data_IF_541781611751
#
_entry.id   IF_541781611751
#
_cell.length_a   1.000
_cell.length_b   1.000
_cell.length_c   1.000
_cell.angle_alpha   90.00
_cell.angle_beta   90.00
_cell.angle_gamma   90.00
#
_symmetry.space_group_name_H-M   'P 1'
#
loop_
_entity.id
_entity.type
_entity.pdbx_description
1 polymer ?
#
# COMPACT_ATOMS: atom_id res chain seq x y z
N UNK A 1 -37.28 27.51 -68.18
CA UNK A 1 -37.04 28.49 -68.76
C UNK A 1 -35.58 28.34 -69.13
N UNK A 2 -35.45 27.55 -70.66
CA UNK A 2 -34.34 28.02 -71.61
C UNK A 2 -33.17 27.67 -71.50
N UNK A 3 -32.70 26.45 -72.00
CA UNK A 3 -32.10 26.70 -73.66
C UNK A 3 -30.74 27.41 -74.01
N UNK A 4 -29.64 26.90 -74.15
CA UNK A 4 -29.65 26.12 -75.33
C UNK A 4 -28.02 25.82 -75.75
N UNK A 5 -27.84 24.93 -76.43
CA UNK A 5 -27.11 24.19 -77.58
C UNK A 5 -26.29 24.95 -77.96
N UNK A 6 -25.31 24.27 -78.20
CA UNK A 6 -24.66 23.32 -79.53
C UNK A 6 -23.23 22.87 -79.84
N UNK A 7 -23.14 22.01 -80.44
CA UNK A 7 -22.98 21.51 -82.10
C UNK A 7 -21.94 22.14 -81.91
N UNK A 8 -20.58 21.45 -82.90
CA UNK A 8 -19.67 21.59 -83.53
C UNK A 8 -18.48 20.47 -84.47
N UNK A 9 -18.99 20.03 -84.84
CA UNK A 9 -18.87 18.76 -85.90
C UNK A 9 -17.28 19.48 -86.30
N UNK A 10 -16.32 18.17 -86.95
CA UNK A 10 -15.63 18.41 -88.03
C UNK A 10 -14.17 17.57 -87.68
N UNK A 11 -13.96 16.45 -87.81
CA UNK A 11 -13.64 15.58 -88.94
C UNK A 11 -11.71 15.72 -89.76
N UNK A 12 -11.26 14.56 -89.06
CA UNK A 12 -10.63 14.54 -90.53
C UNK A 12 -8.98 14.41 -90.24
N UNK A 13 -8.72 13.00 -90.08
CA UNK A 13 -7.15 12.29 -90.86
C UNK A 13 -6.21 12.72 -90.53
N UNK A 14 -5.16 11.55 -90.25
CA UNK A 14 -3.85 11.82 -90.50
C UNK A 14 -3.46 10.34 -89.83
N UNK A 15 -3.29 8.84 -90.67
CA UNK A 15 -2.65 7.89 -90.70
C UNK A 15 -0.90 8.40 -90.17
N UNK A 16 -0.86 7.70 -89.53
CA UNK A 16 0.68 7.14 -88.99
C UNK A 16 1.01 6.09 -88.36
N UNK A 17 1.37 5.25 -88.91
CA UNK A 17 1.97 3.72 -88.33
C UNK A 17 3.14 4.15 -87.94
N UNK A 18 3.67 4.18 -86.43
CA UNK A 18 5.11 4.01 -86.02
C UNK A 18 5.02 2.98 -84.07
N UNK A 19 5.14 1.78 -84.76
CA UNK A 19 6.41 1.13 -83.80
C UNK A 19 5.44 1.04 -82.24
N UNK A 20 4.98 0.03 -82.55
CA UNK A 20 5.03 -0.32 -80.87
C UNK A 20 6.64 -0.89 -80.19
N UNK A 21 6.98 0.26 -78.95
CA UNK A 21 7.96 -0.08 -78.48
C UNK A 21 7.81 -1.40 -77.14
N UNK A 22 7.72 -2.30 -76.87
CA UNK A 22 7.26 -3.29 -76.37
C UNK A 22 8.56 -2.98 -75.07
N UNK A 23 8.25 -1.73 -74.08
CA UNK A 23 8.71 -1.96 -72.84
C UNK A 23 8.33 -2.81 -72.11
N UNK A 24 9.31 -3.96 -71.96
CA UNK A 24 9.71 -4.99 -70.63
C UNK A 24 9.07 -4.21 -69.23
N UNK A 25 8.45 -4.72 -68.44
CA UNK A 25 8.41 -4.74 -67.68
C UNK A 25 9.36 -5.32 -66.26
N UNK A 26 10.27 -4.08 -66.04
CA UNK A 26 11.66 -4.39 -65.30
C UNK A 26 10.88 -4.56 -63.66
N UNK A 27 11.12 -5.97 -63.43
CA UNK A 27 11.10 -6.56 -62.50
C UNK A 27 11.84 -5.55 -61.55
N UNK A 28 11.37 -5.02 -60.68
CA UNK A 28 12.06 -4.38 -59.48
C UNK A 28 11.30 -5.64 -58.25
N UNK A 29 12.42 -6.52 -58.09
CA UNK A 29 12.48 -7.12 -56.96
C UNK A 29 12.77 -6.14 -55.96
N UNK A 30 11.63 -6.38 -55.06
CA UNK A 30 11.55 -5.29 -53.75
C UNK A 30 11.85 -6.40 -53.01
N UNK A 31 13.28 -6.43 -52.32
CA UNK A 31 13.97 -7.14 -51.42
C UNK A 31 14.39 -6.04 -50.79
N UNK A 32 13.39 -5.93 -49.63
CA UNK A 32 13.03 -4.76 -48.39
C UNK A 32 12.21 -5.31 -47.08
N UNK A 33 12.21 -6.54 -47.20
CA UNK A 33 11.18 -6.94 -46.24
C UNK A 33 12.24 -8.07 -44.72
N UNK A 34 13.61 -7.78 -44.74
CA UNK A 34 14.45 -8.51 -44.22
C UNK A 34 14.84 -7.44 -43.15
N UNK A 35 14.80 -6.23 -42.60
CA UNK A 35 15.37 -5.32 -41.51
C UNK A 35 14.37 -5.21 -40.64
N UNK A 36 13.08 -5.70 -40.35
CA UNK A 36 12.77 -5.45 -39.74
C UNK A 36 12.59 -6.53 -38.14
N UNK A 37 13.04 -7.61 -38.73
CA UNK A 37 12.95 -9.35 -37.67
C UNK A 37 13.86 -8.86 -36.10
N UNK A 38 14.75 -8.37 -36.51
CA UNK A 38 16.11 -7.81 -35.64
C UNK A 38 15.43 -7.09 -33.96
N UNK A 39 14.56 -6.20 -35.17
CA UNK A 39 14.19 -5.02 -34.35
C UNK A 39 12.78 -5.27 -33.47
N UNK A 40 12.10 -5.90 -33.81
CA UNK A 40 10.77 -6.69 -33.02
C UNK A 40 11.09 -7.73 -31.91
N UNK A 41 12.36 -8.17 -32.26
CA UNK A 41 12.81 -9.33 -31.25
C UNK A 41 13.37 -8.56 -30.18
N UNK A 42 14.15 -7.30 -30.28
CA UNK A 42 15.14 -6.55 -29.15
C UNK A 42 13.79 -5.89 -28.75
N UNK A 43 12.66 -5.45 -29.15
CA UNK A 43 11.89 -4.97 -28.70
C UNK A 43 10.88 -5.84 -27.61
N UNK A 44 10.60 -6.78 -27.90
CA UNK A 44 9.92 -8.28 -27.36
C UNK A 44 10.76 -8.27 -25.96
N UNK A 45 11.83 -8.58 -26.47
CA UNK A 45 12.77 -8.99 -25.18
C UNK A 45 13.02 -7.58 -24.02
N UNK A 46 13.05 -6.42 -24.43
CA UNK A 46 12.97 -5.43 -23.51
C UNK A 46 11.50 -4.97 -22.84
N UNK A 47 10.61 -5.51 -23.83
CA UNK A 47 9.17 -5.34 -22.91
C UNK A 47 9.15 -6.29 -21.93
N UNK A 48 9.52 -7.65 -22.02
CA UNK A 48 9.68 -8.37 -21.14
C UNK A 48 10.30 -7.91 -19.84
N UNK A 49 11.56 -7.75 -20.14
CA UNK A 49 12.06 -7.64 -19.28
C UNK A 49 12.09 -6.62 -17.56
N UNK A 50 11.08 -5.55 -18.54
CA UNK A 50 10.65 -4.24 -17.83
C UNK A 50 9.21 -4.46 -17.37
N UNK A 51 8.69 -5.58 -17.84
CA UNK A 51 7.31 -6.29 -17.57
C UNK A 51 7.31 -7.14 -16.22
N UNK A 52 8.70 -8.30 -15.93
CA UNK A 52 9.23 -8.54 -15.13
C UNK A 52 9.58 -8.44 -14.18
N UNK A 53 10.91 -7.34 -14.30
CA UNK A 53 11.20 -6.27 -13.36
C UNK A 53 9.42 -5.74 -12.63
N UNK A 54 8.54 -4.83 -13.12
CA UNK A 54 7.88 -4.50 -12.21
C UNK A 54 6.87 -5.51 -11.90
N UNK A 55 6.68 -6.61 -12.48
CA UNK A 55 5.97 -7.93 -11.83
C UNK A 55 6.66 -8.38 -9.49
N UNK A 56 7.90 -8.13 -10.34
CA UNK A 56 8.87 -8.43 -9.16
C UNK A 56 8.66 -7.36 -8.08
N UNK A 57 8.66 -6.02 -8.54
CA UNK A 57 8.50 -4.63 -7.68
C UNK A 57 7.16 -4.76 -6.79
N UNK A 58 6.35 -5.06 -7.36
CA UNK A 58 4.32 -5.41 -7.11
C UNK A 58 4.56 -6.60 -6.20
N UNK A 59 5.24 -7.69 -6.58
CA UNK A 59 5.20 -8.56 -5.74
C UNK A 59 5.64 -7.76 -4.24
N UNK A 60 6.95 -7.43 -4.10
CA UNK A 60 7.61 -6.90 -2.79
C UNK A 60 6.92 -5.84 -2.10
N UNK A 61 5.78 -5.09 -2.98
CA UNK A 61 5.12 -4.22 -2.46
C UNK A 61 3.94 -4.28 -1.98
N UNK A 62 3.55 -6.01 -2.45
CA UNK A 62 2.61 -6.29 -1.96
C UNK A 62 2.73 -6.98 -0.47
N UNK A 63 4.00 -7.70 -0.64
CA UNK A 63 4.68 -8.44 1.07
C UNK A 63 4.81 -7.58 1.60
N UNK A 64 5.41 -6.03 1.62
CA UNK A 64 5.62 -5.25 2.83
C UNK A 64 4.43 -4.51 3.17
N UNK A 65 3.44 -4.58 2.23
CA UNK A 65 1.91 -4.11 2.84
C UNK A 65 1.76 -5.02 3.97
N UNK A 66 1.43 -6.44 3.42
CA UNK A 66 0.76 -7.45 4.43
C UNK A 66 1.83 -7.68 5.69
N UNK A 67 3.20 -7.47 5.83
CA UNK A 67 4.14 -7.68 6.81
C UNK A 67 2.95 -6.56 7.53
N UNK A 68 3.18 -5.19 6.98
CA UNK A 68 2.42 -3.88 7.82
C UNK A 68 1.19 -4.21 8.46
N UNK A 69 0.67 -4.43 7.90
CA UNK A 69 -0.99 -4.95 8.34
C UNK A 69 -1.23 -6.01 9.56
N UNK A 70 0.00 -6.78 9.59
CA UNK A 70 0.40 -7.55 10.62
C UNK A 70 0.56 -7.29 11.81
N UNK A 71 1.46 -6.57 11.30
CA UNK A 71 2.15 -5.88 12.64
C UNK A 71 1.31 -4.53 13.30
N UNK A 72 0.48 -4.01 12.38
CA UNK A 72 -0.26 -2.91 12.98
C UNK A 72 -1.80 -3.62 14.06
N UNK A 73 -1.98 -4.60 13.27
CA UNK A 73 -3.09 -5.79 14.28
C UNK A 73 -2.83 -6.32 15.53
N UNK A 74 -1.58 -6.68 15.70
CA UNK A 74 -1.09 -7.02 16.92
C UNK A 74 -0.78 -5.90 17.87
N UNK A 75 -0.50 -4.87 17.33
CA UNK A 75 -0.13 -3.36 18.44
C UNK A 75 -1.74 -2.69 18.90
N UNK A 76 -2.76 -3.01 17.49
CA UNK A 76 -3.87 -2.37 18.07
C UNK A 76 -4.47 -3.19 19.28
N UNK A 77 -4.58 -4.82 19.19
CA UNK A 77 -4.84 -5.87 20.35
C UNK A 77 -4.09 -5.47 21.33
N UNK A 78 -2.74 -5.15 21.39
CA UNK A 78 -2.23 -4.75 22.85
C UNK A 78 -2.76 -3.32 23.40
N UNK A 79 -2.87 -2.58 22.41
CA UNK A 79 -3.89 -1.26 22.78
C UNK A 79 -4.97 -1.65 23.31
N UNK A 80 -5.97 -2.30 22.86
CA UNK A 80 -6.96 -2.98 23.43
C UNK A 80 -7.22 -3.60 24.48
N UNK A 81 -6.18 -4.34 24.92
CA UNK A 81 -5.83 -5.05 26.38
C UNK A 81 -5.39 -3.79 27.56
N UNK A 82 -4.86 -2.93 27.42
CA UNK A 82 -4.66 -2.09 27.90
C UNK A 82 -5.51 -1.22 28.14
N UNK A 83 -6.33 -0.49 27.16
CA UNK A 83 -7.66 -0.09 27.22
C UNK A 83 -8.43 -0.31 28.41
N UNK A 84 -8.51 -1.84 28.14
CA UNK A 84 -10.19 -2.92 28.65
C UNK A 84 -9.10 -3.30 30.00
N UNK A 85 -8.32 -3.37 30.25
CA UNK A 85 -7.41 -3.05 32.14
C UNK A 85 -7.72 -2.13 32.65
N UNK A 86 -7.70 -0.76 32.13
CA UNK A 86 -7.46 0.73 32.42
C UNK A 86 -9.10 0.97 32.95
N UNK A 87 -9.79 0.55 31.61
CA UNK A 87 -11.07 0.45 32.42
C UNK A 87 -12.26 -0.29 33.39
N UNK A 88 -11.59 -1.43 33.52
CA UNK A 88 -11.49 -2.31 34.72
C UNK A 88 -11.27 -1.63 36.37
N UNK A 89 -9.81 -1.29 35.81
CA UNK A 89 -9.47 -0.28 37.18
C UNK A 89 -10.08 0.61 37.72
N UNK A 90 -10.42 1.51 36.57
CA UNK A 90 -11.09 2.30 36.81
C UNK A 90 -12.63 2.39 37.29
N UNK A 91 -13.37 0.81 36.94
CA UNK A 91 -14.64 0.75 37.32
C UNK A 91 -14.78 0.03 38.74
N UNK A 92 -13.61 -0.67 39.02
CA UNK A 92 -13.56 -1.63 40.12
C UNK A 92 -13.96 -1.06 41.54
N UNK A 93 -14.48 -1.44 42.00
CA UNK A 93 -14.10 -0.73 43.53
C UNK A 93 -12.95 -0.92 44.40
N UNK A 94 -12.64 -0.15 45.64
CA UNK A 94 -11.54 -0.09 46.30
C UNK A 94 -10.03 0.27 45.65
N UNK A 95 -8.85 -0.29 46.47
CA UNK A 95 -7.24 0.40 45.81
C UNK A 95 -7.16 -0.49 44.81
N UNK A 96 -6.42 0.05 43.55
CA UNK A 96 -5.78 -0.79 42.76
C UNK A 96 -4.56 -1.31 43.37
N UNK A 97 -4.40 -2.56 42.86
CA UNK A 97 -3.36 -3.66 43.16
C UNK A 97 -2.05 -2.93 42.86
N UNK A 98 -1.15 -2.98 44.48
CA UNK A 98 0.22 -2.53 44.31
C UNK A 98 0.87 -2.78 42.93
N UNK A 99 1.14 -4.53 43.01
CA UNK A 99 1.76 -5.08 41.65
C UNK A 99 0.91 -6.48 41.28
N UNK A 100 0.83 -6.37 40.31
CA UNK A 100 -0.08 -7.49 39.14
C UNK A 100 0.56 -7.74 37.65
N UNK A 101 0.56 -9.15 37.80
CA UNK A 101 1.36 -9.62 36.24
C UNK A 101 -0.02 -10.21 35.64
N UNK A 102 0.13 -10.75 34.82
CA UNK A 102 -1.15 -11.36 33.44
C UNK A 102 -0.02 -11.47 32.30
N UNK A 103 -0.55 -13.04 32.45
CA UNK A 103 -0.03 -13.50 31.12
C UNK A 103 -1.61 -13.24 29.91
N UNK A 104 -1.45 -13.13 28.63
CA UNK A 104 -2.87 -13.35 27.92
C UNK A 104 -2.27 -13.68 26.72
N UNK A 105 -2.66 -14.91 26.02
CA UNK A 105 -2.88 -15.21 24.64
C UNK A 105 -3.74 -14.52 23.54
N UNK A 106 -3.01 -14.20 22.75
CA UNK A 106 -3.87 -13.01 21.80
C UNK A 106 -3.88 -13.63 20.52
N UNK A 107 -3.70 -15.05 20.21
CA UNK A 107 -3.39 -15.63 18.96
C UNK A 107 -2.33 -15.28 18.16
N UNK A 108 -1.76 -14.64 18.12
CA UNK A 108 -0.27 -14.14 17.61
C UNK A 108 1.04 -13.75 18.74
N UNK A 109 0.80 -14.41 20.34
CA UNK A 109 1.95 -14.39 21.11
C UNK A 109 1.22 -14.47 22.67
N UNK A 110 1.86 -14.07 23.35
CA UNK A 110 1.41 -13.97 24.64
C UNK A 110 2.25 -12.51 24.73
N UNK A 111 1.02 -11.91 25.71
CA UNK A 111 1.60 -10.62 25.89
C UNK A 111 1.55 -10.70 27.60
N UNK A 112 2.68 -10.02 28.11
CA UNK A 112 2.92 -9.97 29.48
C UNK A 112 2.47 -8.66 30.20
N UNK A 113 1.33 -8.65 30.64
CA UNK A 113 0.76 -7.34 31.50
C UNK A 113 1.14 -7.40 33.08
N UNK A 114 2.06 -6.23 32.81
CA UNK A 114 1.95 -5.35 34.28
C UNK A 114 1.58 -4.63 34.92
N UNK A 115 0.88 -5.05 35.63
CA UNK A 115 0.01 -3.48 36.29
C UNK A 115 0.92 -2.80 37.42
N UNK A 116 1.40 -1.69 37.48
CA UNK A 116 1.71 -1.28 39.00
C UNK A 116 0.86 0.08 39.44
N UNK A 117 0.77 0.20 41.13
CA UNK A 117 -0.50 1.42 41.61
C UNK A 117 0.80 1.88 42.58
N UNK A 118 0.61 3.17 42.71
CA UNK A 118 1.41 3.70 43.88
C UNK A 118 0.46 4.85 44.25
N UNK A 119 0.33 5.42 45.99
CA UNK A 119 -0.34 6.60 45.73
C UNK A 119 0.88 8.09 45.24
N UNK A 120 -0.32 8.88 44.73
CA UNK A 120 0.37 9.96 43.48
C UNK A 120 0.83 10.62 45.22
N UNK A 121 1.93 11.39 44.81
CA UNK A 121 2.27 12.55 46.06
C UNK A 121 2.03 13.57 45.06
N UNK A 122 0.77 14.16 45.28
CA UNK A 122 -0.11 15.07 44.94
C UNK A 122 -0.33 16.28 45.78
N UNK A 123 0.60 17.45 45.37
CA UNK A 123 0.34 18.85 46.54
C UNK A 123 -0.38 19.82 46.11
N UNK A 124 -1.18 20.46 46.34
CA UNK A 124 -2.10 21.94 46.37
C UNK A 124 -0.95 22.82 46.62
N UNK A 125 -1.36 24.05 45.81
CA UNK A 125 -0.64 25.64 46.01
C UNK A 125 -1.51 25.58 47.55
N UNK A 126 -0.29 25.21 48.49
CA UNK A 126 -0.44 25.79 49.88
C UNK A 126 0.21 24.66 50.53
N UNK A 127 0.64 23.65 49.44
CA UNK A 127 1.21 22.61 50.35
C UNK A 127 -0.04 21.03 51.14
N UNK A 128 -0.95 21.43 51.04
CA UNK A 128 -1.79 20.80 51.38
C UNK A 128 -1.70 19.02 50.11
N UNK A 129 -1.48 17.85 51.18
CA UNK A 129 -1.16 16.72 50.07
C UNK A 129 -2.31 15.84 49.76
N UNK A 130 -3.12 15.53 48.81
CA UNK A 130 -4.18 15.21 48.40
C UNK A 130 -4.15 13.55 48.72
N UNK A 131 -5.06 12.77 49.40
CA UNK A 131 -5.25 11.52 49.94
C UNK A 131 -6.00 11.32 48.71
N UNK A 132 -6.20 9.41 48.56
CA UNK A 132 -7.02 9.02 47.51
C UNK A 132 -6.36 8.66 46.25
N UNK A 133 -5.75 9.67 45.87
CA UNK A 133 -5.31 9.45 44.74
C UNK A 133 -4.43 8.38 44.30
N UNK A 134 -4.33 7.29 43.37
CA UNK A 134 -3.17 6.28 43.04
C UNK A 134 -2.50 6.48 41.71
N UNK A 135 -1.34 7.09 41.03
CA UNK A 135 -0.84 6.51 39.80
C UNK A 135 -1.07 5.17 39.65
N UNK A 136 -1.56 4.83 38.69
CA UNK A 136 -1.43 3.39 38.03
C UNK A 136 -0.86 3.50 36.88
N UNK A 137 -0.12 2.73 36.49
CA UNK A 137 0.88 2.11 35.64
C UNK A 137 0.66 0.89 34.97
N UNK A 138 0.42 0.31 34.13
CA UNK A 138 0.27 -0.74 32.98
C UNK A 138 1.03 -0.67 31.77
N UNK A 139 1.74 -1.82 31.64
CA UNK A 139 2.95 -1.98 31.14
C UNK A 139 2.44 -3.43 30.31
N UNK A 140 2.75 -3.15 28.70
CA UNK A 140 2.46 -4.25 27.86
C UNK A 140 3.72 -4.41 27.57
N UNK A 141 3.92 -6.10 27.01
CA UNK A 141 5.62 -6.74 26.90
C UNK A 141 4.53 -8.19 26.21
N UNK A 142 5.39 -7.77 24.68
CA UNK A 142 5.14 -8.93 23.49
C UNK A 142 6.53 -9.07 22.58
N UNK A 143 6.69 -9.96 22.06
CA UNK A 143 7.62 -10.36 21.14
C UNK A 143 6.98 -10.15 19.61
N UNK A 144 7.02 -9.67 18.63
CA UNK A 144 6.85 -9.09 17.41
C UNK A 144 8.08 -9.33 16.39
N UNK A 145 7.64 -10.15 15.71
CA UNK A 145 8.32 -10.72 14.59
C UNK A 145 10.33 -11.04 15.35
N UNK A 146 9.93 -11.47 16.47
CA UNK A 146 11.42 -11.71 17.34
C UNK A 146 11.93 -10.96 17.92
N UNK A 147 11.12 -9.62 18.12
CA UNK A 147 12.04 -8.35 18.60
C UNK A 147 10.63 -8.40 19.71
N UNK A 148 11.70 -8.31 21.07
CA UNK A 148 10.77 -7.34 22.16
C UNK A 148 10.19 -6.30 21.49
N UNK A 149 9.02 -6.07 21.94
CA UNK A 149 8.19 -4.60 22.44
C UNK A 149 7.66 -4.78 23.34
N UNK A 150 7.36 -3.24 23.69
CA UNK A 150 6.70 -2.70 24.81
C UNK A 150 5.84 -1.80 25.09
N UNK A 151 4.52 -1.37 25.65
CA UNK A 151 4.17 -0.26 25.62
C UNK A 151 3.56 -0.25 26.65
N UNK A 152 3.61 1.03 27.72
CA UNK A 152 2.95 1.66 28.37
C UNK A 152 1.89 2.52 28.67
N UNK A 153 0.97 2.84 29.75
CA UNK A 153 0.01 3.88 29.61
C UNK A 153 0.12 3.73 30.93
N UNK A 154 -0.10 5.35 31.86
CA UNK A 154 -0.29 5.57 33.34
C UNK A 154 -1.58 6.54 33.52
N UNK A 155 -2.02 6.48 34.22
CA UNK A 155 -3.54 6.89 34.74
C UNK A 155 -3.51 7.47 36.02
N UNK A 156 -4.82 8.15 36.72
CA UNK A 156 -4.54 8.44 38.11
C UNK A 156 -5.74 7.62 38.00
N UNK A 157 -5.97 7.14 39.55
CA UNK A 157 -7.43 6.68 39.97
C UNK A 157 -7.74 7.41 40.91
N UNK A 158 -9.15 7.73 41.25
CA UNK A 158 -9.44 8.27 42.55
C UNK A 158 -10.33 7.25 43.40
N UNK A 159 -9.87 7.24 44.66
CA UNK A 159 -10.51 6.53 45.18
C UNK A 159 -11.13 7.09 46.54
N UNK A 160 -12.35 7.88 47.01
CA UNK A 160 -12.76 8.13 48.21
C UNK A 160 -12.99 7.19 49.29
N UNK A 161 -12.07 7.96 50.49
CA UNK A 161 -11.80 6.83 51.96
C UNK A 161 -13.37 6.41 52.67
#
# INVERSE_FOLDING_TARGET
MRQDDSEGTALLNGSSVAALKRRKPSHRNSSTLHRFNGFALYEVLLGVTIFAVGVLALGRAVENCLNASILNAEEERVRQILSNRMAEIQAAPGFPDTAKEFKINTGYGIVKLIQKSAPADLTEPGNIQLSGIYLATLSAQWTQGGVAQSKQISFYVYRAR
#
